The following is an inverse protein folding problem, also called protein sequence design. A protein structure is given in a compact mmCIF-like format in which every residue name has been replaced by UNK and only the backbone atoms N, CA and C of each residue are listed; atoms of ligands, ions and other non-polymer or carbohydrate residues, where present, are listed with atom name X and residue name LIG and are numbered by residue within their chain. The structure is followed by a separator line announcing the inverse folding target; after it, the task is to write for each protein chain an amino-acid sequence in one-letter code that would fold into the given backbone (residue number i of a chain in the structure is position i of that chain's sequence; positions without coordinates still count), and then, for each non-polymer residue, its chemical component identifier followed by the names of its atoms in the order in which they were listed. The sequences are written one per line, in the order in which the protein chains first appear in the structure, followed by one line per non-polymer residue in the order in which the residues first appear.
data_IF_462514790599
#
_entry.id   IF_462514790599
#
_cell.length_a   1.000
_cell.length_b   1.000
_cell.length_c   1.000
_cell.angle_alpha   90.00
_cell.angle_beta   90.00
_cell.angle_gamma   90.00
#
_symmetry.space_group_name_H-M   'P 1'
#
loop_
_entity.id
_entity.type
_entity.pdbx_description
1 polymer ?
#
# COMPACT_ATOMS: atom_id res chain seq x y z
N UNK A 1 -8.91 2.85 25.52
CA UNK A 1 -9.04 1.70 24.62
C UNK A 1 -8.50 0.81 24.76
N UNK A 2 -9.01 -0.50 24.74
CA UNK A 2 -8.23 -1.72 24.58
C UNK A 2 -8.11 -2.08 22.84
N UNK A 3 -7.05 -2.41 22.36
CA UNK A 3 -7.37 -3.23 21.16
C UNK A 3 -6.41 -4.81 21.12
N UNK A 4 -7.62 -4.90 20.48
CA UNK A 4 -7.41 -6.58 20.47
C UNK A 4 -6.80 -6.97 19.31
N UNK A 5 -5.66 -8.16 19.49
CA UNK A 5 -4.88 -8.22 19.12
C UNK A 5 -5.45 -9.61 17.54
N UNK A 6 -5.42 -9.76 16.55
CA UNK A 6 -5.53 -10.49 15.67
C UNK A 6 -4.18 -11.19 15.76
N UNK A 7 -4.19 -12.63 15.76
CA UNK A 7 -2.53 -13.82 15.52
C UNK A 7 -2.68 -13.97 14.02
N UNK A 8 -1.59 -13.83 13.63
CA UNK A 8 -1.21 -14.19 12.12
C UNK A 8 -2.06 -15.44 11.74
N UNK A 9 -1.75 -16.13 12.64
CA UNK A 9 -2.48 -17.55 12.28
C UNK A 9 -4.30 -17.61 12.11
N UNK A 10 -4.60 -16.70 12.56
CA UNK A 10 -5.82 -16.37 12.04
C UNK A 10 -6.10 -15.29 10.97
N UNK A 11 -5.48 -14.50 10.58
CA UNK A 11 -5.16 -13.41 8.97
C UNK A 11 -4.85 -14.95 8.20
N UNK A 12 -4.11 -15.27 8.00
CA UNK A 12 -3.42 -15.96 6.98
C UNK A 12 -5.06 -17.34 6.73
N UNK A 13 -6.18 -18.02 7.58
CA UNK A 13 -6.60 -18.48 7.76
C UNK A 13 -8.31 -17.49 6.65
N UNK A 14 -8.07 -16.00 6.97
CA UNK A 14 -8.71 -15.61 6.32
C UNK A 14 -8.60 -15.31 4.56
N UNK A 15 -7.28 -15.61 4.49
CA UNK A 15 -6.89 -15.48 3.19
C UNK A 15 -6.91 -13.97 2.20
N UNK A 16 -6.95 -14.04 0.82
CA UNK A 16 -6.96 -12.26 0.41
C UNK A 16 -8.22 -12.07 0.82
N UNK A 17 -8.40 -10.84 0.80
CA UNK A 17 -7.14 -9.49 0.75
C UNK A 17 -6.84 -9.52 1.71
N UNK A 18 -6.33 -10.22 2.57
CA UNK A 18 -6.29 -9.74 4.23
C UNK A 18 -4.77 -10.28 4.00
N UNK A 19 -3.78 -9.44 4.59
CA UNK A 19 -2.34 -9.70 5.46
C UNK A 19 -2.25 -9.58 6.63
N UNK A 20 -1.30 -9.78 7.65
CA UNK A 20 -0.49 -9.66 8.81
C UNK A 20 -0.03 -8.25 8.78
N UNK A 21 -0.58 -7.61 9.51
CA UNK A 21 0.09 -6.31 10.28
C UNK A 21 0.19 -5.84 11.57
N UNK A 22 0.76 -4.12 11.69
CA UNK A 22 0.97 -4.09 13.25
C UNK A 22 0.49 -3.05 13.53
N UNK A 23 -0.09 -2.47 14.24
CA UNK A 23 -0.97 -1.16 15.30
C UNK A 23 0.61 -0.82 15.93
N UNK A 24 1.16 -0.10 15.58
CA UNK A 24 2.49 0.35 16.36
C UNK A 24 2.05 0.47 17.72
N UNK A 25 3.20 0.99 19.09
CA UNK A 25 2.75 1.35 19.86
C UNK A 25 2.49 2.71 19.71
N UNK A 26 1.59 3.25 20.79
CA UNK A 26 1.27 4.63 21.18
C UNK A 26 0.37 5.37 19.87
N UNK A 27 0.01 4.52 19.14
CA UNK A 27 -0.79 4.78 17.78
C UNK A 27 -1.99 5.20 18.48
N UNK A 28 -2.78 4.49 19.58
CA UNK A 28 -3.69 5.54 20.68
C UNK A 28 -3.67 5.64 21.83
N UNK A 29 -4.00 6.21 22.45
CA UNK A 29 -4.03 6.69 24.24
C UNK A 29 -4.30 5.08 24.65
N UNK A 30 -3.27 5.04 25.66
CA UNK A 30 -2.94 4.14 26.60
C UNK A 30 -2.42 2.53 25.50
N UNK A 31 -2.00 2.66 24.96
CA UNK A 31 -1.76 1.31 23.71
C UNK A 31 -0.20 1.57 24.14
N UNK A 32 0.79 1.10 24.72
CA UNK A 32 2.17 0.95 25.33
C UNK A 32 3.01 -0.34 24.35
N UNK A 33 1.88 -1.22 23.57
CA UNK A 33 2.82 -1.96 23.23
C UNK A 33 1.80 -1.87 21.33
N UNK A 34 3.05 -2.76 20.33
CA UNK A 34 2.53 -3.27 19.04
C UNK A 34 1.77 -4.27 19.48
N UNK A 35 0.41 -4.10 18.57
CA UNK A 35 -0.67 -5.03 18.90
C UNK A 35 -0.52 -5.70 17.24
N UNK A 36 -0.96 -6.83 16.83
CA UNK A 36 -0.74 -7.53 15.69
C UNK A 36 -2.06 -7.61 15.35
N UNK A 37 -2.42 -7.39 14.35
CA UNK A 37 -4.09 -7.11 13.35
C UNK A 37 -4.14 -7.31 11.85
N UNK A 38 -4.57 -7.50 11.38
CA UNK A 38 -5.47 -7.94 9.97
C UNK A 38 -5.23 -7.00 9.83
N UNK A 39 -4.69 -6.53 8.12
CA UNK A 39 -4.67 -5.39 7.16
C UNK A 39 -5.01 -5.43 5.70
N UNK A 40 -5.67 -4.36 5.22
CA UNK A 40 -5.73 -4.62 4.03
C UNK A 40 -5.35 -3.20 2.79
N UNK A 41 -4.55 -3.50 2.16
CA UNK A 41 -3.70 -2.52 1.29
C UNK A 41 -4.26 -2.10 0.34
N UNK A 42 -4.36 -0.20 0.53
CA UNK A 42 -5.36 -0.03 -0.41
C UNK A 42 -4.32 0.47 -2.05
N UNK A 43 -5.24 0.67 -3.16
CA UNK A 43 -4.48 0.09 -4.38
C UNK A 43 -5.02 1.45 -5.18
N UNK A 44 -4.30 2.00 -6.15
CA UNK A 44 -5.19 2.84 -6.89
C UNK A 44 -5.44 2.18 -8.44
N UNK A 45 -6.44 2.18 -8.84
CA UNK A 45 -6.92 1.46 -9.87
C UNK A 45 -7.30 2.62 -10.98
N UNK A 46 -7.55 1.99 -12.17
CA UNK A 46 -7.70 2.18 -13.44
C UNK A 46 -8.39 1.58 -14.12
N UNK A 47 -9.23 1.84 -15.66
CA UNK A 47 -9.71 1.28 -15.96
C UNK A 47 -9.10 0.77 -17.06
N UNK A 48 -8.75 -0.30 -17.93
CA UNK A 48 -8.14 -1.23 -18.74
C UNK A 48 -7.89 -0.32 -19.90
N UNK A 49 -8.82 0.88 -20.22
CA UNK A 49 -8.77 1.07 -21.64
C UNK A 49 -8.48 2.60 -21.52
N UNK A 50 -7.60 2.74 -20.31
CA UNK A 50 -6.78 4.21 -20.48
C UNK A 50 -5.67 3.71 -20.83
N UNK A 51 -4.71 4.56 -21.68
CA UNK A 51 -3.91 4.64 -22.64
C UNK A 51 -2.50 4.35 -21.21
N UNK A 52 -1.55 3.32 -21.90
CA UNK A 52 -0.01 3.50 -21.79
C UNK A 52 0.55 4.65 -20.65
N UNK A 53 0.45 5.47 -21.73
CA UNK A 53 1.53 6.58 -21.55
C UNK A 53 0.40 7.68 -20.47
N UNK A 54 -0.90 7.84 -20.31
CA UNK A 54 -1.70 8.48 -19.00
C UNK A 54 -1.13 7.47 -17.61
N UNK A 55 -1.63 6.33 -17.86
CA UNK A 55 -1.75 5.44 -16.63
C UNK A 55 0.30 5.56 -16.27
N UNK A 56 0.70 5.71 -17.34
CA UNK A 56 2.69 5.98 -16.81
C UNK A 56 2.66 7.08 -15.96
N UNK A 57 1.97 8.68 -16.84
CA UNK A 57 2.12 9.93 -16.01
C UNK A 57 1.40 9.49 -14.67
N UNK A 58 0.38 9.38 -14.76
CA UNK A 58 -0.06 8.97 -13.35
C UNK A 58 0.51 8.22 -12.49
N UNK A 59 1.22 7.27 -12.64
CA UNK A 59 1.75 6.55 -11.50
C UNK A 59 3.31 7.46 -11.39
N UNK A 60 3.93 7.96 -12.13
CA UNK A 60 5.06 8.85 -12.42
C UNK A 60 4.50 10.13 -11.12
N UNK A 61 3.98 10.70 -11.28
CA UNK A 61 3.90 11.77 -10.77
C UNK A 61 2.99 11.74 -9.73
N UNK A 62 2.22 10.58 -9.21
CA UNK A 62 1.94 10.13 -7.99
C UNK A 62 3.33 10.29 -6.92
N UNK A 63 4.14 8.94 -7.15
CA UNK A 63 5.11 8.47 -6.39
C UNK A 63 6.26 10.36 -6.56
N UNK A 64 6.57 11.06 -7.88
CA UNK A 64 7.39 12.11 -7.85
C UNK A 64 6.81 12.97 -6.57
N UNK A 65 5.32 13.46 -6.67
CA UNK A 65 4.77 14.01 -5.86
C UNK A 65 4.12 13.72 -3.78
N UNK A 66 4.59 12.89 -3.58
CA UNK A 66 4.78 11.99 -2.21
C UNK A 66 4.82 13.21 -1.03
N UNK A 67 5.62 14.33 -1.28
CA UNK A 67 5.75 15.03 -0.29
C UNK A 67 4.74 16.06 -0.06
N UNK A 68 4.23 15.89 -1.40
CA UNK A 68 2.75 17.02 -1.36
C UNK A 68 2.07 16.35 -0.59
N UNK A 69 1.23 14.93 -1.35
CA UNK A 69 0.72 14.00 -0.68
C UNK A 69 0.52 14.21 1.38
N UNK A 70 1.75 13.79 1.89
CA UNK A 70 2.10 13.48 3.09
C UNK A 70 1.85 15.02 3.85
N UNK A 71 1.39 16.17 3.33
CA UNK A 71 1.39 17.37 3.64
C UNK A 71 0.22 17.87 3.35
N UNK A 72 -0.78 16.60 2.88
CA UNK A 72 -2.19 17.03 2.61
C UNK A 72 -2.73 15.67 3.55
N UNK A 73 -2.35 14.71 3.70
CA UNK A 73 -2.60 13.56 4.79
C UNK A 73 -1.53 12.81 5.32
N UNK A 74 -1.06 12.72 6.41
CA UNK A 74 -0.10 11.97 7.22
C UNK A 74 -0.14 10.55 6.69
N UNK A 75 -1.06 9.75 7.16
CA UNK A 75 -1.38 8.92 6.31
C UNK A 75 -0.34 8.38 5.21
N UNK A 76 -0.33 8.77 4.23
CA UNK A 76 0.52 9.24 3.11
C UNK A 76 1.99 8.73 3.38
N UNK A 77 2.45 9.15 4.52
CA UNK A 77 4.12 8.34 4.74
C UNK A 77 4.47 7.08 4.63
N UNK A 78 3.07 6.01 5.02
CA UNK A 78 3.07 4.91 4.78
C UNK A 78 3.04 4.49 3.10
N UNK A 79 3.02 5.18 2.07
CA UNK A 79 3.13 4.97 0.75
C UNK A 79 4.27 4.92 0.48
N UNK A 80 5.12 3.16 0.05
CA UNK A 80 6.85 3.12 -0.21
C UNK A 80 6.32 2.44 -1.92
N UNK A 81 7.36 3.44 -2.56
CA UNK A 81 7.32 2.79 -3.91
C UNK A 81 8.23 1.37 -3.82
N UNK A 82 9.28 1.36 -3.23
CA UNK A 82 9.58 -0.36 -3.17
C UNK A 82 8.59 -1.38 -2.93
N UNK A 83 7.64 -1.22 -2.34
CA UNK A 83 6.33 -1.89 -2.10
C UNK A 83 5.19 -2.08 -2.83
N UNK A 84 5.39 -1.20 -3.62
CA UNK A 84 4.34 -1.19 -5.05
C UNK A 84 3.64 -1.95 -5.76
N UNK A 85 5.19 -2.92 -6.29
CA UNK A 85 4.91 -3.62 -7.10
C UNK A 85 4.97 -5.53 -6.18
N UNK A 86 4.45 -5.14 -5.35
CA UNK A 86 5.07 -6.95 -4.72
C UNK A 86 3.29 -7.38 -4.20
N UNK A 87 2.52 -8.00 -5.05
CA UNK A 87 1.89 -9.21 -4.48
C UNK A 87 0.60 -8.03 -5.11
N UNK A 88 0.24 -7.62 -6.04
CA UNK A 88 -0.90 -6.82 -6.29
C UNK A 88 -2.02 -7.73 -6.30
N UNK A 89 -3.24 -7.38 -5.81
CA UNK A 89 -4.31 -8.04 -6.21
C UNK A 89 -5.20 -8.15 -7.46
N UNK A 90 -4.75 -7.28 -8.26
CA UNK A 90 -4.69 -6.98 -9.70
C UNK A 90 -3.53 -7.15 -10.19
N UNK A 91 -3.61 -7.38 -11.68
CA UNK A 91 -2.68 -6.92 -12.87
C UNK A 91 -2.50 -5.77 -12.74
N UNK A 92 -1.47 -5.37 -13.07
CA UNK A 92 -0.79 -3.83 -13.44
C UNK A 92 -1.00 -3.17 -14.34
N UNK A 93 -1.17 -2.05 -14.65
CA UNK A 93 -1.44 -1.67 -16.01
C UNK A 93 -0.41 -1.12 -16.88
N UNK A 94 0.23 -1.67 -18.08
CA UNK A 94 0.99 -1.39 -18.60
C UNK A 94 2.03 -0.32 -18.59
N UNK A 95 1.56 0.67 -18.55
CA UNK A 95 1.66 1.81 -18.26
C UNK A 95 2.52 1.85 -16.70
N UNK A 96 1.86 1.46 -15.51
CA UNK A 96 2.59 1.27 -14.41
C UNK A 96 3.85 0.40 -14.02
N UNK A 97 3.92 -0.85 -15.17
CA UNK A 97 4.84 -1.42 -15.45
C UNK A 97 6.07 -0.69 -15.87
N UNK A 98 5.99 0.15 -16.79
CA UNK A 98 6.93 0.92 -17.59
C UNK A 98 7.36 1.51 -16.52
N UNK A 99 6.80 2.24 -15.33
CA UNK A 99 7.61 2.60 -14.88
C UNK A 99 7.83 2.25 -13.69
N UNK A 100 7.75 1.19 -13.64
CA UNK A 100 8.17 0.17 -11.99
C UNK A 100 9.86 -0.42 -12.37
N UNK A 101 9.62 -0.72 -13.95
CA UNK A 101 10.91 -1.35 -14.28
C UNK A 101 11.50 -0.19 -14.71
N UNK A 102 11.20 1.47 -14.87
CA UNK A 102 12.83 1.78 -15.17
C UNK A 102 13.39 2.32 -13.72
N UNK A 103 12.48 2.66 -12.25
CA UNK A 103 13.02 2.29 -10.87
C UNK A 103 13.42 1.08 -10.60
N UNK A 104 13.70 -0.35 -11.31
CA UNK A 104 14.19 -1.52 -11.11
C UNK A 104 13.48 -2.44 -9.79
N UNK A 105 12.02 -2.40 -9.85
CA UNK A 105 11.17 -2.54 -8.97
C UNK A 105 10.88 -4.11 -9.56
N UNK A 106 10.51 -4.28 -10.86
CA UNK A 106 10.49 -5.33 -11.58
C UNK A 106 11.36 -6.02 -12.70
N UNK A 107 11.58 -6.90 -12.98
CA UNK A 107 11.91 -7.12 -14.36
C UNK A 107 11.05 -7.06 -15.64
#
# INVERSE_FOLDING_TARGET
VTVVSVPDAVVKKMGAPFMSGKIPANTYKGQTEDVSTAAVVNYLVTRKDVSDATAYQMTKLFYENLPALVAAHSAAKDINLKDAAKNPPLPLHPGAIKYYKEKGLIK
#
